data_IF_245387818360
#
_entry.id   IF_245387818360
#
_cell.length_a   1.000
_cell.length_b   1.000
_cell.length_c   1.000
_cell.angle_alpha   90.00
_cell.angle_beta   90.00
_cell.angle_gamma   90.00
#
_symmetry.space_group_name_H-M   'P 1'
#
loop_
_entity.id
_entity.type
_entity.pdbx_description
1 polymer ?
#
# COMPACT_ATOMS: atom_id res chain seq x y z
N UNK A 1 2.86 -0.92 6.83
CA UNK A 1 4.24 -1.45 6.45
C UNK A 1 5.12 -0.44 6.27
N UNK A 2 6.54 -0.60 5.91
CA UNK A 2 7.77 -0.26 5.78
C UNK A 2 8.52 0.12 7.80
N UNK A 3 9.34 0.87 7.33
CA UNK A 3 9.76 1.27 8.68
C UNK A 3 9.04 2.33 8.78
N UNK A 4 8.53 3.43 8.38
CA UNK A 4 7.59 4.55 9.13
C UNK A 4 6.27 4.70 9.34
N UNK A 5 5.86 2.69 8.73
CA UNK A 5 4.59 2.71 9.26
C UNK A 5 3.91 3.24 10.02
N UNK A 6 4.02 2.63 11.58
CA UNK A 6 3.88 3.27 12.97
C UNK A 6 4.23 4.75 12.90
N UNK A 7 4.88 5.81 12.73
CA UNK A 7 4.60 7.31 12.66
C UNK A 7 3.21 7.41 11.94
N UNK A 8 3.57 6.91 10.47
CA UNK A 8 2.30 7.65 9.69
C UNK A 8 0.97 6.95 10.38
N UNK A 9 0.83 5.66 10.40
CA UNK A 9 -0.79 5.33 11.26
C UNK A 9 -0.93 6.65 12.47
N UNK A 10 -0.35 6.81 12.91
CA UNK A 10 -0.60 7.59 14.61
C UNK A 10 -0.68 8.42 14.15
N UNK A 11 -0.18 9.46 13.06
CA UNK A 11 -0.32 10.66 12.64
C UNK A 11 -1.93 10.73 11.81
N UNK A 12 -1.99 10.03 11.02
CA UNK A 12 -3.63 9.11 10.46
C UNK A 12 -4.80 9.10 11.08
N UNK A 13 -4.48 8.25 12.79
CA UNK A 13 -5.54 7.99 13.53
C UNK A 13 -5.93 9.21 13.95
N UNK A 14 -4.92 10.22 14.60
CA UNK A 14 -4.72 11.58 15.30
C UNK A 14 -6.11 12.75 14.78
N UNK A 15 -5.87 12.37 13.19
CA UNK A 15 -7.18 13.08 12.74
C UNK A 15 -8.19 12.75 12.44
N UNK A 16 -8.49 10.73 12.75
CA UNK A 16 -9.75 10.79 12.73
C UNK A 16 -9.97 9.23 11.23
N UNK A 17 -8.74 9.11 11.06
CA UNK A 17 -8.66 8.25 9.63
C UNK A 17 -8.29 7.12 9.94
N UNK A 18 -9.12 5.91 9.54
CA UNK A 18 -9.49 4.76 9.64
C UNK A 18 -8.20 3.94 9.14
N UNK A 19 -6.75 3.36 9.95
CA UNK A 19 -5.63 2.72 9.34
C UNK A 19 -5.84 1.31 9.29
N UNK A 20 -5.12 0.26 8.63
CA UNK A 20 -4.90 -1.02 8.83
C UNK A 20 -3.30 -1.24 8.44
N UNK A 21 -3.03 -1.85 9.23
CA UNK A 21 -1.16 -1.62 9.69
C UNK A 21 -0.84 -3.16 9.04
N UNK A 22 -0.37 -3.53 7.91
CA UNK A 22 0.34 -4.73 7.56
C UNK A 22 1.88 -4.59 7.92
N UNK A 23 2.44 -5.94 7.47
CA UNK A 23 4.21 -5.98 7.86
C UNK A 23 4.58 -5.78 6.79
N UNK A 24 4.12 -6.37 5.34
CA UNK A 24 4.51 -6.46 4.35
C UNK A 24 3.60 -5.10 2.53
N UNK A 25 4.03 -4.70 2.08
CA UNK A 25 3.30 -4.27 0.61
C UNK A 25 2.25 -5.16 0.25
N UNK A 26 2.81 -6.89 0.23
CA UNK A 26 1.80 -7.68 -0.47
C UNK A 26 0.51 -7.74 0.50
N UNK A 27 1.00 -8.09 1.59
CA UNK A 27 -0.32 -8.34 2.73
C UNK A 27 -1.28 -6.84 2.47
N UNK A 28 -0.47 -5.44 2.59
CA UNK A 28 -1.45 -4.14 2.33
C UNK A 28 -2.06 -4.49 1.20
N UNK A 29 -1.54 -4.40 0.32
CA UNK A 29 -2.40 -4.67 -0.74
C UNK A 29 -3.54 -5.33 -1.41
N UNK A 30 -3.13 -6.85 -0.62
CA UNK A 30 -4.01 -8.02 -0.22
C UNK A 30 -5.28 -7.05 0.34
N UNK A 31 -4.89 -6.80 1.23
CA UNK A 31 -6.05 -5.92 2.26
C UNK A 31 -6.74 -4.94 1.79
N UNK A 32 -6.23 -4.01 0.63
CA UNK A 32 -6.89 -2.85 0.18
C UNK A 32 -7.77 -3.22 -0.82
N UNK A 33 -7.18 -4.20 -1.59
CA UNK A 33 -7.70 -4.66 -3.01
C UNK A 33 -9.40 -5.61 -2.33
N UNK A 34 -9.04 -6.50 -1.48
CA UNK A 34 -10.55 -7.24 -0.94
C UNK A 34 -11.54 -6.20 0.10
N UNK A 35 -11.08 -5.05 0.34
CA UNK A 35 -12.02 -4.02 1.08
C UNK A 35 -12.26 -2.95 -0.20
N UNK A 36 -11.81 -2.96 -1.20
CA UNK A 36 -12.36 -2.27 -2.16
C UNK A 36 -13.48 -2.51 -2.98
N UNK A 37 -14.61 -1.60 -3.22
CA UNK A 37 -15.76 -2.00 -4.16
C UNK A 37 -15.37 -1.28 -5.88
N UNK A 38 -16.02 -1.34 -6.75
CA UNK A 38 -16.32 -1.31 -8.08
C UNK A 38 -17.12 0.56 -7.93
N UNK A 39 -15.83 1.12 -8.41
CA UNK A 39 -15.40 2.32 -8.60
C UNK A 39 -14.48 3.05 -7.48
N UNK A 40 -13.91 2.20 -6.37
CA UNK A 40 -12.91 2.64 -5.59
C UNK A 40 -11.90 2.58 -6.23
N UNK A 41 -10.28 3.28 -5.75
CA UNK A 41 -9.45 3.32 -6.58
C UNK A 41 -8.50 2.50 -5.63
N UNK A 42 -7.52 1.87 -5.47
CA UNK A 42 -6.29 1.18 -4.57
C UNK A 42 -4.99 1.94 -5.26
N UNK A 43 -4.52 3.15 -4.33
CA UNK A 43 -3.76 3.74 -4.71
C UNK A 43 -2.42 3.52 -4.33
N UNK A 44 -0.59 3.18 -4.49
CA UNK A 44 0.04 3.17 -3.62
C UNK A 44 0.94 4.97 -3.75
N UNK A 45 0.67 5.34 -2.52
CA UNK A 45 1.50 6.79 -2.32
C UNK A 45 2.10 7.07 -1.15
N UNK A 46 3.17 6.46 -0.92
CA UNK A 46 3.62 5.65 0.58
C UNK A 46 4.57 6.95 1.15
N UNK A 47 4.57 8.53 0.23
CA UNK A 47 5.31 9.74 1.33
C UNK A 47 6.33 9.70 1.64
N UNK A 48 7.38 8.65 1.75
CA UNK A 48 8.38 8.45 2.37
C UNK A 48 9.62 7.74 1.22
N UNK A 49 10.59 7.41 1.80
CA UNK A 49 12.24 7.20 0.75
C UNK A 49 11.83 5.64 0.99
N UNK A 50 12.16 4.43 -0.19
CA UNK A 50 12.21 3.44 -0.38
C UNK A 50 13.42 2.31 0.09
N UNK A 51 14.19 3.32 0.11
CA UNK A 51 15.95 2.47 0.50
C UNK A 51 15.37 1.70 1.64
N UNK A 52 14.38 1.45 2.91
CA UNK A 52 13.92 0.24 3.61
C UNK A 52 13.89 -1.24 2.70
N UNK A 53 12.99 -0.81 2.03
CA UNK A 53 12.72 -2.42 1.42
C UNK A 53 12.75 -2.38 -0.33
N UNK A 54 13.22 -1.17 -0.78
CA UNK A 54 13.13 -1.40 -2.20
C UNK A 54 14.52 -0.63 -2.75
N UNK A 55 15.07 -1.31 -3.59
CA UNK A 55 16.13 -0.64 -4.42
C UNK A 55 16.21 0.48 -4.94
N UNK A 56 15.04 1.30 -5.04
CA UNK A 56 14.59 2.36 -5.55
C UNK A 56 13.25 2.73 -5.90
N UNK A 57 12.37 4.09 -5.82
CA UNK A 57 10.85 4.26 -6.10
C UNK A 57 10.43 3.39 -7.17
N UNK A 58 11.07 3.30 -8.57
CA UNK A 58 10.67 2.38 -9.60
C UNK A 58 10.46 0.82 -9.37
N UNK A 59 11.35 0.25 -8.66
CA UNK A 59 11.23 -1.29 -8.03
C UNK A 59 10.35 -1.01 -7.03
N UNK A 60 9.68 -0.05 -6.44
CA UNK A 60 8.58 -0.26 -5.97
C UNK A 60 7.42 0.19 -6.12
N UNK A 61 7.45 0.30 -7.33
CA UNK A 61 6.35 1.00 -8.41
C UNK A 61 6.41 -0.46 -9.48
N UNK A 62 6.93 -1.51 -9.20
CA UNK A 62 7.38 -2.52 -10.30
C UNK A 62 6.76 -3.78 -9.23
N UNK A 63 7.22 -3.98 -8.35
CA UNK A 63 6.55 -5.10 -7.47
C UNK A 63 4.98 -4.29 -6.82
N UNK A 64 4.69 -3.21 -7.23
CA UNK A 64 3.38 -3.22 -6.60
C UNK A 64 2.33 -3.45 -8.06
N UNK A 65 2.47 -3.24 -9.10
CA UNK A 65 2.30 -3.33 -10.55
C UNK A 65 2.20 -4.88 -10.96
N UNK A 66 3.16 -5.96 -10.50
CA UNK A 66 3.46 -7.09 -10.11
C UNK A 66 2.40 -7.68 -9.39
N UNK A 67 2.44 -7.13 -8.07
CA UNK A 67 1.32 -7.52 -6.70
C UNK A 67 -0.34 -7.94 -7.48
N UNK A 68 -0.68 -6.05 -8.20
CA UNK A 68 -1.99 -6.01 -8.32
C UNK A 68 -1.82 -6.94 -10.03
N UNK A 69 -0.96 -7.49 -10.50
CA UNK A 69 -1.39 -7.95 -12.04
C UNK A 69 -1.31 -9.25 -11.57
N UNK A 70 -1.24 -9.93 -10.68
CA UNK A 70 -1.12 -11.18 -10.01
C UNK A 70 -2.56 -11.68 -9.55
N UNK A 71 -3.20 -10.63 -8.94
CA UNK A 71 -4.43 -10.49 -8.46
C UNK A 71 -5.49 -10.56 -9.58
N UNK A 72 -6.56 -11.75 -9.84
CA UNK A 72 -7.56 -11.18 -10.78
C UNK A 72 -8.59 -9.84 -10.40
N UNK A 73 -7.60 -8.65 -10.14
CA UNK A 73 -8.45 -7.56 -9.99
C UNK A 73 -8.89 -7.13 -11.70
N UNK A 74 -10.46 -7.26 -12.07
CA UNK A 74 -10.66 -6.35 -13.48
C UNK A 74 -9.64 -5.35 -13.75
N UNK A 75 -8.90 -5.21 -14.91
CA UNK A 75 -8.66 -4.34 -15.19
C UNK A 75 -9.54 -2.74 -15.79
N UNK A 76 -9.73 -2.20 -15.49
CA UNK A 76 -10.32 -0.75 -15.47
C UNK A 76 -10.59 -0.18 -17.50
#
# INVERSE_FOLDING_TARGET
>A
FGGSGDAIADELKSVGIECIQEKTMADAVKIAVSLAKKGDAVLLSPGCASFDEFDNFEHRGHVFGELVSSMNVVKP
#
